data_IF_626596584149
#
_entry.id   IF_626596584149
#
_cell.length_a   1.000
_cell.length_b   1.000
_cell.length_c   1.000
_cell.angle_alpha   90.00
_cell.angle_beta   90.00
_cell.angle_gamma   90.00
#
_symmetry.space_group_name_H-M   'P 1'
#
loop_
_entity.id
_entity.type
_entity.pdbx_description
1 polymer ?
#
# COMPACT_ATOMS: atom_id res chain seq x y z
N UNK A 1 2.81 -18.06 -3.94
CA UNK A 1 2.57 -16.83 -5.25
C UNK A 1 1.77 -15.64 -4.82
N UNK A 2 0.84 -15.82 -3.90
CA UNK A 2 0.18 -14.54 -2.92
C UNK A 2 1.37 -13.41 -2.69
N UNK A 3 2.49 -14.11 -1.62
CA UNK A 3 3.77 -13.40 -1.07
C UNK A 3 4.22 -12.49 -2.04
N UNK A 4 4.83 -13.18 -3.26
CA UNK A 4 5.79 -12.37 -4.22
C UNK A 4 5.33 -11.69 -4.69
N UNK A 5 3.81 -11.44 -5.53
CA UNK A 5 3.02 -10.36 -5.55
C UNK A 5 2.57 -9.41 -4.45
N UNK A 6 2.60 -9.53 -3.58
CA UNK A 6 2.53 -8.57 -2.22
C UNK A 6 4.44 -7.82 -2.18
N UNK A 7 5.04 -8.80 -2.52
CA UNK A 7 6.56 -7.91 -2.50
C UNK A 7 6.52 -7.04 -3.78
N UNK A 8 6.18 -7.11 -5.02
CA UNK A 8 5.83 -6.25 -6.05
C UNK A 8 5.40 -5.31 -6.17
N UNK A 9 4.13 -5.35 -4.90
CA UNK A 9 3.02 -4.20 -4.86
C UNK A 9 4.08 -3.33 -3.84
N UNK A 10 5.33 -3.39 -3.16
CA UNK A 10 5.81 -2.45 -1.97
C UNK A 10 6.52 -1.26 -2.91
N UNK A 11 7.33 -1.34 -3.64
CA UNK A 11 7.91 -0.41 -4.68
C UNK A 11 6.95 0.78 -5.32
N UNK A 12 5.87 -0.07 -5.66
CA UNK A 12 4.75 0.53 -6.18
C UNK A 12 3.84 1.76 -5.03
N UNK A 13 3.64 0.79 -3.96
CA UNK A 13 3.19 1.86 -3.04
C UNK A 13 4.14 2.68 -2.00
N UNK A 14 5.52 2.74 -2.73
CA UNK A 14 6.83 3.92 -2.64
C UNK A 14 6.76 5.01 -3.01
N UNK A 15 6.37 4.12 -4.70
CA UNK A 15 6.22 5.32 -5.72
C UNK A 15 4.65 5.85 -5.59
N UNK A 16 3.75 5.97 -4.69
CA UNK A 16 2.61 6.43 -5.03
C UNK A 16 2.81 6.96 -3.80
N UNK A 17 3.31 7.33 -1.96
CA UNK A 17 3.85 7.91 -1.52
C UNK A 17 5.17 9.41 -2.06
N UNK A 18 6.17 8.51 -2.84
CA UNK A 18 6.94 9.86 -3.22
C UNK A 18 5.63 11.09 -4.14
N UNK A 19 5.09 10.43 -5.52
CA UNK A 19 4.20 11.43 -5.94
C UNK A 19 3.00 11.97 -4.95
N UNK A 20 2.29 11.36 -4.01
CA UNK A 20 1.32 12.42 -3.18
C UNK A 20 2.21 13.53 -2.31
N UNK A 21 3.83 12.91 -1.52
CA UNK A 21 4.64 13.94 -1.67
C UNK A 21 4.75 15.42 -2.23
N UNK A 22 4.90 14.75 -3.49
CA UNK A 22 5.52 15.58 -4.68
C UNK A 22 4.50 16.26 -5.07
N UNK A 23 3.30 16.00 -4.84
CA UNK A 23 2.30 16.71 -5.74
C UNK A 23 1.68 17.91 -4.07
N UNK A 24 1.24 17.58 -3.03
CA UNK A 24 1.33 18.27 -1.89
C UNK A 24 2.46 19.07 -2.04
N UNK A 25 3.53 19.17 -2.82
CA UNK A 25 5.19 20.00 -2.34
C UNK A 25 4.41 21.28 -3.38
N UNK A 26 4.00 20.85 -4.40
CA UNK A 26 3.56 21.45 -5.82
C UNK A 26 1.57 22.44 -5.87
N UNK A 27 1.54 22.47 -4.75
CA UNK A 27 0.16 22.49 -4.72
C UNK A 27 -0.97 22.08 -5.22
N UNK A 28 -0.49 20.58 -5.67
CA UNK A 28 -1.37 19.80 -5.96
C UNK A 28 -2.55 19.00 -5.20
N UNK A 29 -3.22 19.91 -4.49
CA UNK A 29 -3.84 18.70 -3.24
C UNK A 29 -4.63 17.90 -3.41
N UNK A 30 -5.28 17.78 -4.54
CA UNK A 30 -6.57 17.01 -4.87
C UNK A 30 -6.08 15.75 -5.90
N UNK A 31 -4.87 15.42 -5.56
CA UNK A 31 -4.54 13.99 -6.66
C UNK A 31 -5.06 12.97 -5.04
N UNK A 32 -5.18 12.05 -5.54
CA UNK A 32 -5.70 10.87 -4.68
C UNK A 32 -4.18 10.44 -4.20
N UNK A 33 -2.96 10.55 -4.35
CA UNK A 33 -2.09 9.93 -3.78
C UNK A 33 -1.59 11.39 -2.91
N UNK A 34 -2.20 12.33 -3.11
CA UNK A 34 -1.84 13.86 -2.17
C UNK A 34 -2.93 13.57 -1.08
N UNK A 35 -3.99 13.18 -1.56
CA UNK A 35 -5.20 12.64 -0.52
C UNK A 35 -4.62 11.67 0.64
N UNK A 36 -4.50 10.97 -0.05
CA UNK A 36 -3.80 9.49 0.93
C UNK A 36 -2.47 10.04 1.84
N UNK A 37 -1.52 10.82 1.55
CA UNK A 37 -0.33 11.38 2.28
C UNK A 37 -1.17 12.19 3.23
N UNK A 38 -2.50 13.19 2.93
CA UNK A 38 -2.66 14.26 3.68
C UNK A 38 -3.33 12.99 5.06
N UNK A 39 -4.04 12.63 4.66
CA UNK A 39 -4.93 11.76 5.24
C UNK A 39 -4.38 10.67 6.60
N UNK A 40 -3.03 10.38 6.12
CA UNK A 40 -1.94 9.86 7.22
C UNK A 40 -1.19 10.79 7.85
N UNK A 41 -1.03 11.80 7.33
CA UNK A 41 -0.36 12.38 8.73
C UNK A 41 -1.70 13.07 9.25
N UNK A 42 -3.15 13.28 9.13
CA UNK A 42 -4.22 13.44 9.81
C UNK A 42 -4.37 12.37 10.99
N UNK A 43 -3.82 11.64 10.25
CA UNK A 43 -3.62 10.31 11.80
C UNK A 43 -2.56 10.39 12.71
N UNK A 44 -1.89 11.49 12.52
CA UNK A 44 -0.51 11.77 13.58
C UNK A 44 1.01 10.92 13.39
N UNK A 45 0.20 10.21 11.67
CA UNK A 45 1.89 9.77 11.02
C UNK A 45 2.57 10.31 10.21
N UNK A 46 3.46 11.18 10.38
CA UNK A 46 4.31 11.96 9.47
C UNK A 46 4.29 10.73 8.34
N UNK A 47 4.27 11.12 7.28
CA UNK A 47 4.89 10.62 5.78
C UNK A 47 5.45 11.18 5.25
N UNK A 48 6.79 10.62 5.23
CA UNK A 48 8.26 11.36 4.45
C UNK A 48 8.99 10.07 3.22
N UNK A 49 9.55 10.26 2.76
CA UNK A 49 10.17 9.92 1.43
C UNK A 49 10.98 8.89 2.39
N UNK A 50 11.88 8.94 3.03
CA UNK A 50 13.21 8.27 3.69
C UNK A 50 12.36 6.90 4.51
N UNK A 51 11.31 7.28 5.57
CA UNK A 51 10.74 6.45 6.16
C UNK A 51 10.11 5.09 4.87
N UNK A 52 9.36 5.97 4.47
CA UNK A 52 8.62 5.34 3.30
C UNK A 52 9.37 3.81 2.52
N UNK A 53 10.66 4.58 2.05
CA UNK A 53 12.00 3.86 1.12
C UNK A 53 12.05 3.16 2.49
N UNK A 54 12.57 2.89 3.78
CA UNK A 54 13.21 2.12 4.57
C UNK A 54 11.72 0.59 4.93
N UNK A 55 10.43 1.40 4.54
CA UNK A 55 9.53 0.44 5.14
C UNK A 55 9.73 -0.88 3.59
N UNK A 56 9.62 -0.14 2.84
CA UNK A 56 9.16 -0.50 1.23
C UNK A 56 10.29 -2.18 1.23
N UNK A 57 11.88 -1.17 1.67
CA UNK A 57 13.07 -2.00 1.56
C UNK A 57 12.68 -3.31 2.42
N UNK A 58 11.84 -2.82 3.59
CA UNK A 58 11.39 -3.80 4.48
C UNK A 58 10.56 -4.62 4.52
N UNK A 59 9.71 -4.83 3.37
CA UNK A 59 8.13 -5.22 3.42
C UNK A 59 8.86 -6.43 3.58
N UNK A 60 8.21 -7.46 4.53
CA UNK A 60 8.61 -9.06 4.03
C UNK A 60 6.88 -9.69 4.67
N UNK A 61 5.89 -9.96 3.65
CA UNK A 61 4.76 -10.87 3.94
C UNK A 61 5.41 -12.02 4.76
N UNK A 62 4.13 -12.87 5.26
CA UNK A 62 4.72 -13.91 5.87
C UNK A 62 3.06 -14.63 5.87
N UNK A 63 3.37 -15.58 5.04
CA UNK A 63 1.94 -16.65 4.53
C UNK A 63 1.41 -16.93 6.00
N UNK A 64 -0.35 -16.50 5.94
CA UNK A 64 -1.22 -16.70 6.88
C UNK A 64 -1.25 -15.68 7.52
N UNK A 65 -0.12 -14.88 7.74
CA UNK A 65 -0.57 -12.96 8.25
C UNK A 65 -0.25 -12.04 7.48
N UNK A 66 -0.95 -12.21 5.83
CA UNK A 66 0.04 -11.35 5.02
C UNK A 66 -1.25 -9.97 5.23
N UNK A 67 -0.04 -8.98 5.21
CA UNK A 67 -0.91 -7.33 5.80
C UNK A 67 -0.82 -6.36 4.36
N UNK A 68 -1.04 -5.72 4.79
CA UNK A 68 -1.22 -4.26 3.79
C UNK A 68 -0.23 -3.26 3.00
N UNK A 69 0.24 -3.70 2.33
CA UNK A 69 1.97 -3.00 1.89
C UNK A 69 1.79 -1.62 1.85
N UNK A 70 0.13 -1.28 1.86
CA UNK A 70 0.20 0.77 1.65
C UNK A 70 0.22 0.90 2.75
N UNK A 71 -0.96 0.21 4.06
CA UNK A 71 -0.54 0.88 5.53
C UNK A 71 1.02 0.75 5.71
N UNK A 72 1.70 -0.66 6.03
CA UNK A 72 3.18 -0.63 6.17
C UNK A 72 3.86 0.61 5.62
N UNK A 73 3.98 0.78 4.72
CA UNK A 73 4.69 1.92 3.72
C UNK A 73 4.52 3.26 4.18
N UNK A 74 2.95 3.49 4.48
CA UNK A 74 2.69 4.78 4.48
C UNK A 74 2.64 5.21 6.21
N UNK A 75 2.13 4.53 6.93
CA UNK A 75 2.68 4.70 8.44
C UNK A 75 3.10 3.25 9.29
N UNK A 76 2.96 2.31 8.99
CA UNK A 76 4.32 1.61 9.28
C UNK A 76 3.13 0.03 10.30
N UNK A 77 2.03 0.09 9.80
CA UNK A 77 0.97 -0.36 10.10
C UNK A 77 0.45 -1.79 9.21
N UNK A 78 0.43 -2.93 10.33
CA UNK A 78 0.66 -4.54 9.76
C UNK A 78 -1.36 -4.73 9.75
N UNK A 79 -1.82 -3.89 8.79
CA UNK A 79 -2.90 -4.31 8.88
C UNK A 79 -3.49 -5.30 7.70
N UNK A 80 -4.02 -6.39 8.46
CA UNK A 80 -4.50 -7.84 7.68
C UNK A 80 -5.01 -7.45 6.44
N UNK A 81 -4.87 -8.78 5.68
CA UNK A 81 -5.45 -8.56 4.32
C UNK A 81 -6.32 -9.74 4.05
N UNK A 82 -7.68 -9.53 3.33
CA UNK A 82 -8.79 -10.15 3.44
C UNK A 82 -8.81 -10.63 1.98
N UNK A 83 -8.40 -12.28 1.85
CA UNK A 83 -8.31 -12.46 0.32
C UNK A 83 -10.12 -12.70 -0.34
N UNK A 84 -9.53 -12.62 -1.25
CA UNK A 84 -11.32 -13.03 -2.08
C UNK A 84 -10.82 -14.36 -3.20
N UNK A 85 -11.27 -15.28 -2.91
CA UNK A 85 -11.31 -16.35 -3.94
C UNK A 85 -11.31 -15.92 -5.35
N UNK A 86 -10.87 -16.56 -6.51
CA UNK A 86 -10.59 -16.26 -7.60
C UNK A 86 -12.08 -16.91 -8.35
N UNK A 87 -12.23 -16.05 -9.19
CA UNK A 87 -13.58 -16.58 -10.29
C UNK A 87 -13.67 -16.43 -11.94
N UNK A 88 -14.46 -17.28 -12.93
CA UNK A 88 -14.34 -17.33 -13.90
C UNK A 88 -14.01 -15.99 -14.62
N UNK A 89 -14.53 -15.06 -13.66
CA UNK A 89 -14.13 -13.36 -14.61
C UNK A 89 -13.23 -12.36 -13.65
N UNK A 90 -12.70 -13.01 -12.58
CA UNK A 90 -12.21 -11.97 -11.52
C UNK A 90 -10.66 -13.11 -11.24
N UNK A 91 -9.39 -12.92 -11.16
CA UNK A 91 -8.59 -13.13 -10.77
C UNK A 91 -8.33 -13.14 -8.87
N UNK A 92 -7.87 -13.92 -8.33
CA UNK A 92 -7.51 -13.92 -6.42
C UNK A 92 -7.08 -12.38 -6.46
N UNK A 93 -7.89 -11.77 -5.52
CA UNK A 93 -7.62 -10.30 -5.23
C UNK A 93 -7.26 -10.59 -3.47
N UNK A 94 -6.69 -9.39 -3.00
CA UNK A 94 -6.30 -9.24 -1.54
C UNK A 94 -6.59 -7.37 -1.36
N UNK A 95 -7.93 -7.85 0.02
CA UNK A 95 -8.20 -6.33 0.42
C UNK A 95 -7.84 -6.02 1.23
N UNK A 96 -7.50 -4.44 1.64
CA UNK A 96 -7.34 -4.02 3.13
C UNK A 96 -8.47 -3.31 3.44
N UNK A 97 -9.42 -3.89 4.37
CA UNK A 97 -10.33 -3.11 5.07
C UNK A 97 -10.18 -1.47 5.67
N UNK A 98 -8.75 -1.32 5.88
CA UNK A 98 -8.31 -0.09 6.89
C UNK A 98 -8.11 0.96 5.81
N UNK A 99 -7.80 0.97 4.11
CA UNK A 99 -7.11 1.86 3.53
C UNK A 99 -7.82 1.56 2.17
N UNK A 100 -8.68 0.45 2.08
CA UNK A 100 -9.52 -0.15 0.99
C UNK A 100 -8.72 -0.48 -0.22
N UNK A 101 -7.40 -0.42 -0.18
CA UNK A 101 -6.37 -1.06 -1.34
C UNK A 101 -6.87 -2.13 -1.69
N UNK A 102 -6.45 -2.60 -2.86
CA UNK A 102 -6.97 -4.00 -3.21
C UNK A 102 -5.88 -4.21 -4.15
N UNK A 103 -5.61 -5.44 -4.35
CA UNK A 103 -4.61 -6.32 -4.84
C UNK A 103 -4.32 -7.39 -5.60
N UNK A 104 -4.38 -7.59 -6.53
CA UNK A 104 -4.42 -9.17 -7.56
C UNK A 104 -3.59 -10.06 -7.11
N UNK A 105 -3.79 -11.00 -6.79
CA UNK A 105 -3.06 -12.18 -6.16
C UNK A 105 -2.37 -13.08 -6.60
N UNK A 106 -3.04 -13.39 -8.06
CA UNK A 106 -2.71 -14.10 -9.41
C UNK A 106 -1.07 -13.30 -10.16
N UNK A 107 -0.66 -14.20 -10.33
CA UNK A 107 0.64 -13.78 -11.66
C UNK A 107 -0.55 -14.10 -12.99
N UNK A 108 -0.45 -13.10 -13.77
CA UNK A 108 -0.87 -13.28 -14.95
C UNK A 108 0.43 -13.99 -16.07
#
# INVERSE_FOLDING_TARGET
>A
MRLAALLRQAPLEFARVVYGLNDRANGRAGTMAAEEVARTVRQGSPVTRERAEQRARAYLPVAGQEHCPRCWIFNGIKSPLHYREPTDTRPESAACKVCGAEYATALD
#
